data_IF_420612964491
#
_entry.id   IF_420612964491
#
_cell.length_a   1.000
_cell.length_b   1.000
_cell.length_c   1.000
_cell.angle_alpha   90.00
_cell.angle_beta   90.00
_cell.angle_gamma   90.00
#
_symmetry.space_group_name_H-M   'P 1'
#
loop_
_entity.id
_entity.type
_entity.pdbx_description
1 polymer ?
#
# COMPACT_ATOMS: atom_id res chain seq x y z
N UNK A 1 18.39 -5.76 7.33
CA UNK A 1 18.07 -5.17 6.13
C UNK A 1 18.15 -6.59 5.60
N UNK A 2 16.28 -7.34 5.23
CA UNK A 2 16.56 -8.55 4.67
C UNK A 2 16.14 -8.30 3.31
N UNK A 3 16.90 -8.44 2.54
CA UNK A 3 16.13 -8.39 1.26
C UNK A 3 15.09 -9.38 0.72
N UNK A 4 14.27 -8.82 0.53
CA UNK A 4 12.48 -9.99 0.24
C UNK A 4 12.56 -10.69 -1.23
N UNK A 5 11.96 -11.57 -1.17
CA UNK A 5 11.98 -12.35 -2.74
C UNK A 5 10.82 -11.24 -3.41
N UNK A 6 11.11 -11.31 -4.91
CA UNK A 6 9.68 -10.85 -5.66
C UNK A 6 8.40 -11.70 -5.68
N UNK A 7 8.15 -12.65 -5.42
CA UNK A 7 6.78 -13.76 -5.02
C UNK A 7 6.82 -12.82 -3.37
N UNK A 8 7.22 -12.29 -2.77
CA UNK A 8 6.74 -12.17 -1.21
C UNK A 8 6.81 -10.72 -1.60
N UNK A 9 7.28 -9.73 -2.27
CA UNK A 9 7.47 -8.41 -2.46
C UNK A 9 5.66 -8.21 -3.12
N UNK A 10 5.32 -9.11 -4.12
CA UNK A 10 4.41 -9.11 -4.93
C UNK A 10 2.97 -9.28 -3.88
N UNK A 11 2.69 -10.67 -3.44
CA UNK A 11 1.66 -11.34 -2.59
C UNK A 11 1.93 -9.58 -1.34
N UNK A 12 2.77 -9.04 -1.10
CA UNK A 12 2.38 -7.61 0.24
C UNK A 12 1.73 -7.16 -1.09
N UNK A 13 2.34 -6.44 -1.67
CA UNK A 13 1.33 -5.33 -3.08
C UNK A 13 0.10 -6.02 -3.17
N UNK A 14 -0.18 -7.03 -3.17
CA UNK A 14 -1.52 -7.48 -3.70
C UNK A 14 -2.42 -7.67 -1.83
N UNK A 15 -1.66 -7.94 -0.91
CA UNK A 15 -2.51 -7.52 0.24
C UNK A 15 -3.01 -6.27 0.75
N UNK A 16 -1.71 -5.43 0.47
CA UNK A 16 -2.07 -4.13 0.50
C UNK A 16 -2.93 -3.23 -0.48
N UNK A 17 -3.41 -3.80 -1.80
CA UNK A 17 -4.11 -3.49 -2.53
C UNK A 17 -5.41 -3.69 -2.22
N UNK A 18 -5.42 -4.83 -1.73
CA UNK A 18 -7.46 -5.31 -1.16
C UNK A 18 -7.46 -4.58 0.16
N UNK A 19 -6.72 -4.17 0.91
CA UNK A 19 -6.98 -3.19 1.72
C UNK A 19 -7.19 -1.33 1.28
N UNK A 20 -6.39 -1.35 0.77
CA UNK A 20 -6.70 0.12 0.27
C UNK A 20 -7.73 0.55 -1.23
N UNK A 21 -8.07 -0.96 -1.66
CA UNK A 21 -9.91 -1.12 -1.82
C UNK A 21 -10.88 -1.40 -1.51
N UNK A 22 -10.32 -1.38 -0.20
CA UNK A 22 -11.46 -1.85 0.53
C UNK A 22 -12.12 -0.28 2.09
N UNK A 23 -13.20 -0.25 1.12
CA UNK A 23 -13.85 1.08 1.59
C UNK A 23 -13.59 1.39 3.06
N UNK A 24 -14.00 0.45 3.89
CA UNK A 24 -14.11 0.75 5.37
C UNK A 24 -12.43 0.52 6.07
N UNK A 25 -11.23 0.50 5.02
CA UNK A 25 -9.79 0.79 5.51
C UNK A 25 -9.96 2.44 5.49
N UNK A 26 -10.87 3.35 5.04
CA UNK A 26 -10.39 4.21 4.61
C UNK A 26 -11.35 5.52 5.55
N UNK A 27 -10.87 6.24 6.08
CA UNK A 27 -11.35 7.21 7.74
C UNK A 27 -12.58 8.25 6.73
N UNK A 28 -12.51 8.63 5.44
CA UNK A 28 -13.10 9.17 4.03
C UNK A 28 -14.07 8.51 3.97
N UNK A 29 -15.10 9.38 3.29
CA UNK A 29 -16.39 8.75 1.93
C UNK A 29 -15.97 8.95 0.96
N UNK A 30 -15.98 7.61 0.25
CA UNK A 30 -15.62 7.82 -1.36
C UNK A 30 -16.67 9.33 -2.48
N UNK A 31 -17.68 9.95 -1.52
CA UNK A 31 -18.05 10.80 -2.24
C UNK A 31 -18.22 11.69 -1.90
N UNK A 32 -16.63 12.39 -1.38
CA UNK A 32 -16.19 13.48 -0.67
C UNK A 32 -14.94 13.69 -1.93
N UNK A 33 -14.61 12.84 -2.45
CA UNK A 33 -13.33 12.33 -3.70
C UNK A 33 -13.91 12.54 -5.29
N UNK A 34 -13.27 13.24 -6.04
CA UNK A 34 -13.45 13.93 -7.65
C UNK A 34 -13.82 12.28 -8.16
N UNK A 35 -12.93 11.29 -7.67
CA UNK A 35 -12.72 9.83 -8.40
C UNK A 35 -12.68 8.68 -7.34
N UNK A 36 -13.49 7.85 -7.96
CA UNK A 36 -12.97 6.28 -6.98
C UNK A 36 -11.47 6.54 -6.78
N UNK A 37 -10.74 6.47 -8.28
CA UNK A 37 -9.08 6.16 -7.97
C UNK A 37 -8.82 7.09 -7.04
N UNK A 38 -9.01 8.51 -6.94
CA UNK A 38 -8.73 9.12 -6.00
C UNK A 38 -8.63 8.66 -4.94
N UNK A 39 -10.19 8.63 -4.08
CA UNK A 39 -10.62 7.62 -2.97
C UNK A 39 -9.39 6.78 -2.57
N UNK A 40 -9.63 5.94 -3.43
CA UNK A 40 -8.58 4.34 -3.01
C UNK A 40 -6.94 5.32 -2.75
N UNK A 41 -6.71 6.04 -3.62
CA UNK A 41 -5.01 6.51 -3.52
C UNK A 41 -4.85 7.37 -2.66
N UNK A 42 -6.01 7.73 -1.46
CA UNK A 42 -5.76 8.44 -0.43
C UNK A 42 -5.04 8.22 0.69
N UNK A 43 -4.86 6.78 1.23
CA UNK A 43 -4.29 6.58 2.16
C UNK A 43 -2.65 6.46 1.65
N UNK A 44 -2.20 6.00 0.68
CA UNK A 44 -0.95 6.01 -0.15
C UNK A 44 -0.39 6.99 -0.46
N UNK A 45 -1.02 8.25 -0.70
CA UNK A 45 -0.64 9.47 -0.91
C UNK A 45 -0.24 10.12 0.50
N UNK A 46 -0.78 9.78 1.59
CA UNK A 46 -0.43 10.46 3.24
C UNK A 46 1.05 10.29 3.05
N UNK A 47 1.30 11.15 3.98
CA UNK A 47 3.37 11.27 3.87
C UNK A 47 4.05 10.30 4.87
N UNK A 48 3.00 9.44 5.72
CA UNK A 48 3.79 8.57 6.77
C UNK A 48 3.19 7.57 5.96
N UNK A 49 2.58 6.85 4.92
CA UNK A 49 2.32 5.49 4.50
C UNK A 49 3.34 4.74 4.44
N UNK A 50 4.70 5.41 3.93
CA UNK A 50 5.81 4.32 4.21
C UNK A 50 6.29 3.44 5.39
N UNK A 51 5.63 4.47 6.06
CA UNK A 51 6.10 3.88 7.91
C UNK A 51 5.15 2.42 8.15
N UNK A 52 3.93 2.86 7.49
CA UNK A 52 2.99 1.83 7.62
C UNK A 52 3.15 0.28 7.17
N UNK A 53 3.98 0.43 5.35
CA UNK A 53 4.37 -0.19 5.41
C UNK A 53 5.22 -1.12 5.61
N UNK A 54 6.34 -0.29 6.35
CA UNK A 54 7.60 -0.76 7.04
C UNK A 54 6.59 -2.07 8.44
N UNK A 55 5.93 -1.22 8.57
CA UNK A 55 5.16 -2.09 10.28
C UNK A 55 4.33 -3.41 9.95
N UNK A 56 3.43 -3.02 8.73
CA UNK A 56 2.85 -3.92 8.20
C UNK A 56 3.56 -5.15 7.48
N UNK A 57 5.19 -4.57 7.40
CA UNK A 57 5.96 -6.18 6.59
C UNK A 57 6.59 -6.77 8.10
N UNK A 58 6.75 -5.71 9.30
CA UNK A 58 7.70 -6.14 10.51
C UNK A 58 6.53 -7.12 11.28
N UNK A 59 4.96 -6.53 11.25
CA UNK A 59 4.04 -7.63 12.07
C UNK A 59 3.28 -8.53 11.03
N UNK A 60 3.61 -8.66 10.10
CA UNK A 60 2.46 -9.80 8.97
C UNK A 60 3.54 -11.15 8.86
N UNK A 61 4.78 -10.67 8.80
CA UNK A 61 6.16 -11.08 7.99
C UNK A 61 7.46 -11.23 8.61
N UNK A 62 7.42 -10.98 9.97
CA UNK A 62 8.78 -11.30 10.69
C UNK A 62 9.97 -10.29 10.35
N UNK A 63 9.79 -9.30 8.79
CA UNK A 63 10.84 -9.23 8.64
C UNK A 63 11.04 -7.13 8.65
N UNK A 64 12.15 -7.04 8.73
CA UNK A 64 12.63 -5.32 8.84
C UNK A 64 12.66 -5.06 6.55
N UNK A 65 12.29 -4.28 6.59
CA UNK A 65 12.82 -3.33 4.98
C UNK A 65 13.30 -2.34 5.18
N UNK A 66 13.75 -1.70 4.01
CA UNK A 66 14.73 -0.26 3.76
C UNK A 66 13.50 0.52 3.60
N UNK A 67 13.94 2.02 3.87
CA UNK A 67 12.87 3.11 3.26
C UNK A 67 13.09 2.82 1.31
N UNK A 68 13.71 2.38 0.88
CA UNK A 68 13.63 2.30 -0.59
C UNK A 68 12.96 1.08 -1.10
N UNK A 69 13.15 -0.35 -0.67
CA UNK A 69 11.90 -0.89 -0.62
C UNK A 69 10.40 -0.86 -0.17
N UNK A 70 10.05 0.08 0.88
CA UNK A 70 9.17 0.56 1.34
C UNK A 70 8.49 1.37 0.18
N UNK A 71 9.41 2.50 -0.45
CA UNK A 71 8.75 3.23 -1.72
C UNK A 71 8.43 2.72 -2.80
N UNK A 72 9.31 1.48 -3.54
CA UNK A 72 9.13 0.39 -4.36
C UNK A 72 7.86 0.03 -4.24
N UNK A 73 7.69 -1.10 -2.83
CA UNK A 73 6.32 -1.52 -2.58
C UNK A 73 5.21 -0.63 -2.44
N UNK A 74 5.30 1.00 -2.58
CA UNK A 74 4.45 1.88 -2.82
C UNK A 74 3.81 2.40 -3.83
N UNK A 75 5.44 2.45 -4.66
CA UNK A 75 4.78 2.56 -6.35
C UNK A 75 4.37 1.43 -6.85
N UNK A 76 4.68 -0.01 -6.73
CA UNK A 76 4.22 -0.99 -7.36
C UNK A 76 2.41 -1.20 -6.86
N UNK A 77 2.40 -0.42 -5.59
CA UNK A 77 0.78 -0.37 -4.42
C UNK A 77 -0.04 0.31 -6.17
N UNK A 78 0.59 1.65 -6.16
CA UNK A 78 -0.30 2.76 -6.83
C UNK A 78 -0.17 2.62 -8.38
N UNK A 79 0.61 1.91 -8.94
CA UNK A 79 0.24 1.58 -9.97
C UNK A 79 -0.94 0.32 -10.62
N UNK A 80 -0.81 -1.03 -8.95
CA UNK A 80 -1.60 -1.73 -9.52
C UNK A 80 -3.45 -1.23 -9.02
N UNK A 81 -3.33 -0.28 -8.15
CA UNK A 81 -4.62 0.54 -7.87
C UNK A 81 -5.21 1.14 -9.35
N UNK A 82 -4.35 1.69 -9.89
CA UNK A 82 -4.37 2.85 -11.19
C UNK A 82 -5.09 2.13 -12.57
N UNK A 83 -4.46 0.76 -12.29
CA UNK A 83 -4.49 -0.86 -13.68
C UNK A 83 -5.79 -1.04 -13.31
N UNK A 84 -6.90 -1.05 -12.06
CA UNK A 84 -7.77 -1.85 -12.14
C UNK A 84 -8.87 -1.01 -11.30
N UNK A 85 -9.07 0.60 -11.17
CA UNK A 85 -9.96 1.57 -10.81
C UNK A 85 -9.76 2.49 -11.99
#
# INVERSE_FOLDING_TARGET
>A
MENITEQLKETIVDELYDIETNEGCHEDYIEDYETELDFYLSNVKFGTYEVYVKEYCSNNYDISISDELAFEIMDDLIGKIKDNN
#
